data_IF_365676696643
#
_entry.id   IF_365676696643
#
_cell.length_a   1.000
_cell.length_b   1.000
_cell.length_c   1.000
_cell.angle_alpha   90.00
_cell.angle_beta   90.00
_cell.angle_gamma   90.00
#
_symmetry.space_group_name_H-M   'P 1'
#
loop_
_entity.id
_entity.type
_entity.pdbx_description
1 polymer ?
#
# COMPACT_ATOMS: atom_id res chain seq x y z
N UNK A 1 -12.15 14.12 -3.79
CA UNK A 1 -13.17 12.80 -3.60
C UNK A 1 -11.90 12.14 -3.87
N UNK A 2 -12.12 10.52 -3.17
CA UNK A 2 -11.04 9.28 -3.62
C UNK A 2 -11.76 8.79 -4.76
N UNK A 3 -11.34 8.14 -5.38
CA UNK A 3 -11.08 7.26 -6.99
C UNK A 3 -10.72 5.83 -6.44
N UNK A 4 -11.30 4.80 -7.23
CA UNK A 4 -11.26 3.37 -6.39
C UNK A 4 -11.44 2.65 -7.77
N UNK A 5 -9.97 2.22 -8.45
CA UNK A 5 -10.84 1.53 -9.69
C UNK A 5 -9.62 -0.17 -9.80
N UNK A 6 -9.79 -0.56 -10.33
CA UNK A 6 -9.02 -2.08 -10.96
C UNK A 6 -8.25 -1.84 -12.19
N UNK A 7 -7.20 -2.47 -12.15
CA UNK A 7 -6.80 -2.09 -13.59
C UNK A 7 -5.51 -3.72 -13.79
N UNK A 8 -5.27 -4.33 -14.86
CA UNK A 8 -4.27 -5.23 -15.12
C UNK A 8 -3.34 -5.28 -14.88
N UNK A 9 -2.49 -5.94 -14.25
CA UNK A 9 -1.12 -5.46 -13.81
C UNK A 9 0.30 -5.29 -14.89
N UNK A 10 0.71 -4.21 -15.37
CA UNK A 10 1.72 -4.05 -15.81
C UNK A 10 2.76 -3.74 -15.25
N UNK A 11 4.11 -4.39 -15.42
CA UNK A 11 5.30 -4.73 -14.99
C UNK A 11 6.18 -3.25 -14.63
N UNK A 12 5.91 -2.58 -15.70
CA UNK A 12 6.35 -1.46 -16.16
C UNK A 12 5.75 -0.15 -14.89
N UNK A 13 4.32 -0.35 -14.48
CA UNK A 13 3.83 0.42 -14.65
C UNK A 13 3.55 0.65 -12.61
N UNK A 14 3.53 -1.02 -12.44
CA UNK A 14 3.16 -1.29 -10.95
C UNK A 14 4.42 -2.44 -9.96
N UNK A 15 4.61 -1.94 -9.16
CA UNK A 15 5.57 -3.06 -7.93
C UNK A 15 4.91 -3.22 -6.66
N UNK A 16 5.60 -4.53 -6.06
CA UNK A 16 4.83 -4.35 -4.74
C UNK A 16 5.24 -3.53 -3.79
N UNK A 17 4.94 -2.81 -3.47
CA UNK A 17 5.57 -1.96 -2.56
C UNK A 17 5.51 -2.29 -1.16
N UNK A 18 4.49 -2.99 -0.42
CA UNK A 18 4.17 -3.77 0.63
C UNK A 18 4.96 -5.10 1.48
N UNK A 19 5.16 -5.63 0.75
CA UNK A 19 5.78 -7.33 0.70
C UNK A 19 7.31 -6.89 0.99
N UNK A 20 7.68 -5.68 0.63
CA UNK A 20 9.64 -5.38 0.70
C UNK A 20 10.15 -4.01 1.82
N UNK A 21 10.95 -4.12 2.29
CA UNK A 21 11.65 -2.71 2.98
C UNK A 21 12.13 -2.38 1.39
N UNK A 22 12.69 -2.93 0.47
CA UNK A 22 13.51 -2.10 -0.38
C UNK A 22 13.00 -1.04 -0.97
N UNK A 23 13.10 0.27 -0.81
CA UNK A 23 12.80 1.67 -1.50
C UNK A 23 12.83 1.50 -2.91
N UNK A 24 11.84 1.30 -3.58
CA UNK A 24 11.09 0.79 -5.10
C UNK A 24 10.28 -0.01 -5.30
N UNK A 25 10.14 -0.93 -4.02
CA UNK A 25 9.25 -2.06 -4.03
C UNK A 25 9.78 -3.51 -4.92
N UNK A 26 8.72 -4.54 -4.93
CA UNK A 26 9.62 -5.59 -5.69
C UNK A 26 8.19 -5.97 -7.20
N UNK A 27 8.80 -6.48 -7.60
CA UNK A 27 8.15 -7.06 -8.58
C UNK A 27 7.38 -8.52 -8.64
N UNK A 28 6.29 -8.33 -8.48
CA UNK A 28 5.60 -9.71 -7.49
C UNK A 28 6.23 -11.02 -8.74
N UNK A 29 6.50 -11.90 -7.95
CA UNK A 29 7.00 -12.94 -8.28
C UNK A 29 5.51 -13.35 -9.63
N UNK A 30 6.28 -14.25 -10.77
CA UNK A 30 5.65 -14.61 -11.94
C UNK A 30 5.12 -16.07 -11.55
N UNK A 31 4.29 -15.91 -10.16
CA UNK A 31 3.20 -17.30 -9.97
C UNK A 31 2.32 -17.40 -11.20
N UNK A 32 2.14 -18.07 -11.96
CA UNK A 32 1.47 -18.47 -13.21
C UNK A 32 0.49 -17.26 -14.11
N UNK A 33 1.67 -17.56 -15.31
CA UNK A 33 1.49 -16.21 -16.16
C UNK A 33 -0.37 -16.79 -16.71
N UNK A 34 -0.93 -17.73 -16.21
CA UNK A 34 -1.96 -17.86 -17.01
C UNK A 34 -3.35 -17.53 -16.57
N UNK A 35 -3.03 -16.54 -15.01
CA UNK A 35 -4.03 -15.61 -15.02
C UNK A 35 -3.78 -14.25 -14.81
N UNK A 36 -4.59 -13.23 -15.33
CA UNK A 36 -4.15 -11.92 -15.49
C UNK A 36 -4.41 -11.22 -13.74
N UNK A 37 -3.18 -10.84 -13.32
CA UNK A 37 -3.18 -9.93 -12.53
C UNK A 37 -3.90 -9.16 -12.10
N UNK A 38 -4.57 -8.12 -11.35
CA UNK A 38 -5.38 -7.26 -11.49
C UNK A 38 -4.20 -6.70 -10.14
N UNK A 39 -4.74 -5.23 -10.38
CA UNK A 39 -4.20 -4.28 -8.81
C UNK A 39 -5.31 -3.46 -8.64
N UNK A 40 -5.68 -3.27 -7.33
CA UNK A 40 -6.26 -2.25 -7.16
C UNK A 40 -5.38 -0.97 -6.93
N UNK A 41 -6.23 0.34 -7.49
CA UNK A 41 -5.84 1.39 -7.13
C UNK A 41 -6.79 2.30 -6.11
N UNK A 42 -5.87 3.24 -5.33
CA UNK A 42 -7.06 3.82 -4.73
C UNK A 42 -6.07 5.42 -4.40
N UNK A 43 -6.88 6.13 -5.11
CA UNK A 43 -6.51 7.92 -5.20
C UNK A 43 -7.07 8.70 -4.04
N UNK A 44 -6.40 8.89 -3.30
CA UNK A 44 -7.04 10.02 -2.41
C UNK A 44 -5.94 10.95 -1.80
N UNK A 45 -6.48 12.45 -1.62
CA UNK A 45 -5.70 13.31 -1.28
C UNK A 45 -4.46 13.48 -1.43
N UNK A 46 -4.44 13.63 -2.74
CA UNK A 46 -2.95 13.45 -3.83
C UNK A 46 -2.34 12.19 -4.29
N UNK A 47 -2.83 11.24 -3.43
CA UNK A 47 -2.14 9.98 -3.42
C UNK A 47 -2.29 8.97 -3.52
N UNK A 48 -1.67 7.74 -4.50
CA UNK A 48 -2.42 6.84 -5.08
C UNK A 48 -1.12 5.92 -4.48
N UNK A 49 -2.15 4.63 -3.97
CA UNK A 49 -1.76 3.74 -3.42
C UNK A 49 -2.42 2.39 -4.13
N UNK A 50 -1.71 1.53 -4.33
CA UNK A 50 -1.76 0.64 -5.19
C UNK A 50 -1.53 -0.82 -4.57
N UNK A 51 -2.99 -1.70 -4.76
CA UNK A 51 -2.51 -3.17 -3.86
C UNK A 51 -2.09 -4.58 -4.96
N UNK A 52 -1.74 -5.60 -4.53
CA UNK A 52 -1.64 -6.39 -5.22
C UNK A 52 -2.32 -7.99 -4.99
N UNK A 53 -2.70 -7.90 -3.47
CA UNK A 53 -2.99 -9.05 -2.70
C UNK A 53 -4.41 -8.00 -1.66
N UNK A 54 -5.17 -8.64 -1.13
CA UNK A 54 -6.17 -8.34 -0.57
C UNK A 54 -5.81 -7.78 1.30
N UNK A 55 -4.95 -8.99 1.43
CA UNK A 55 -3.94 -9.22 3.01
C UNK A 55 -2.96 -7.66 3.06
N UNK A 56 -2.51 -6.94 1.73
CA UNK A 56 -1.91 -5.57 1.60
C UNK A 56 -3.05 -4.49 2.28
N UNK A 57 -4.23 -4.24 1.25
CA UNK A 57 -4.61 -3.50 1.67
C UNK A 57 -5.89 -3.92 3.13
N UNK A 58 -5.75 -4.50 3.73
CA UNK A 58 -6.24 -5.37 4.89
C UNK A 58 -5.02 -4.57 6.12
N UNK A 59 -3.98 -4.75 5.79
CA UNK A 59 -2.34 -4.20 6.53
C UNK A 59 -2.67 -2.66 6.38
N UNK A 60 -2.68 -2.10 5.38
CA UNK A 60 -3.07 -0.74 5.50
C UNK A 60 -4.39 -0.28 5.86
N UNK A 61 -5.43 -0.70 5.67
CA UNK A 61 -6.79 -0.45 6.83
C UNK A 61 -6.17 -0.45 8.47
N UNK A 62 -5.81 -1.48 8.38
CA UNK A 62 -5.17 -1.80 10.29
C UNK A 62 -4.33 -0.59 10.52
N UNK A 63 -3.28 -0.31 9.58
CA UNK A 63 -2.45 0.84 10.06
C UNK A 63 -3.60 2.18 10.49
N UNK A 64 -3.40 2.73 9.26
CA UNK A 64 -4.88 3.83 9.30
C UNK A 64 -5.22 4.11 10.11
N UNK A 65 -6.36 3.12 10.63
CA UNK A 65 -7.14 2.69 12.07
C UNK A 65 -6.86 3.06 13.22
N UNK A 66 -5.21 3.14 13.10
CA UNK A 66 -4.23 3.49 14.57
C UNK A 66 -4.38 4.69 14.39
N UNK A 67 -4.39 5.81 15.35
CA UNK A 67 -4.13 7.26 15.18
C UNK A 67 -2.18 7.28 16.10
N UNK A 68 -1.89 6.49 16.46
CA UNK A 68 -0.42 6.23 17.64
C UNK A 68 0.00 4.74 16.81
N UNK A 69 1.13 5.38 16.19
CA UNK A 69 1.86 4.12 15.96
C UNK A 69 3.26 4.13 17.01
N UNK A 70 3.39 2.91 17.35
CA UNK A 70 4.56 2.75 18.63
C UNK A 70 6.12 2.29 17.80
N UNK A 71 6.96 3.55 17.97
CA UNK A 71 8.32 3.31 17.38
C UNK A 71 8.94 2.18 17.62
N UNK A 72 9.16 1.02 17.52
CA UNK A 72 10.21 -0.33 18.09
C UNK A 72 11.38 0.22 17.19
N UNK A 73 12.48 0.36 17.95
CA UNK A 73 13.82 0.44 17.46
C UNK A 73 13.97 -1.65 16.95
N UNK A 74 14.06 -1.65 16.02
CA UNK A 74 14.51 -2.94 15.03
C UNK A 74 16.44 -3.07 14.98
N UNK A 75 17.06 -4.02 14.81
CA UNK A 75 18.38 -3.92 14.71
C UNK A 75 18.36 -3.76 13.16
N UNK A 76 19.14 -2.25 12.96
CA UNK A 76 19.75 -1.90 11.63
C UNK A 76 20.56 -2.98 11.12
N UNK A 77 21.17 -3.86 10.27
CA UNK A 77 22.12 -4.58 9.46
C UNK A 77 23.09 -3.75 8.83
N UNK A 78 22.85 -2.26 9.37
CA UNK A 78 23.86 -1.17 8.09
C UNK A 78 23.88 -0.87 6.55
N UNK A 79 22.32 -1.71 5.95
CA UNK A 79 21.74 -1.17 4.95
C UNK A 79 20.85 0.04 4.48
N UNK A 80 21.17 1.20 5.76
CA UNK A 80 20.46 2.07 6.30
C UNK A 80 20.00 3.16 5.44
N UNK A 81 20.01 3.05 3.95
CA UNK A 81 19.61 3.92 3.13
C UNK A 81 18.33 3.90 2.05
N UNK A 82 18.24 2.39 2.09
CA UNK A 82 17.42 1.98 0.74
C UNK A 82 16.57 1.38 1.58
N UNK A 83 16.72 0.97 3.14
CA UNK A 83 15.54 -0.50 3.83
C UNK A 83 14.49 0.46 4.67
N UNK A 84 13.61 0.78 4.55
CA UNK A 84 12.61 1.09 4.93
C UNK A 84 11.38 0.70 4.73
N UNK A 85 10.62 0.37 6.06
CA UNK A 85 8.81 -0.45 6.13
C UNK A 85 8.28 0.25 5.35
N UNK A 86 7.09 -0.12 4.76
CA UNK A 86 6.07 0.32 3.57
C UNK A 86 5.45 1.88 4.50
N UNK A 87 5.14 2.02 5.12
CA UNK A 87 4.25 2.43 6.02
C UNK A 87 5.73 4.24 6.37
N UNK A 88 6.76 3.39 6.57
CA UNK A 88 7.78 4.97 6.64
C UNK A 88 7.97 5.48 5.67
N UNK A 89 8.18 5.42 4.20
CA UNK A 89 7.98 5.75 2.80
C UNK A 89 6.65 6.88 3.07
N UNK A 90 5.85 6.78 3.52
CA UNK A 90 4.39 7.39 3.41
C UNK A 90 5.14 9.12 4.11
N UNK A 91 4.23 10.03 3.36
CA UNK A 91 4.46 11.25 2.72
C UNK A 91 3.82 11.64 4.82
N UNK A 92 4.61 12.71 5.19
CA UNK A 92 4.43 12.58 6.83
C UNK A 92 2.92 13.52 6.73
N UNK A 93 2.59 14.38 5.96
CA UNK A 93 0.95 15.04 6.26
C UNK A 93 0.22 13.67 6.29
N UNK A 94 -0.29 12.63 5.62
CA UNK A 94 -0.51 11.57 5.00
C UNK A 94 -1.58 11.07 6.65
N UNK A 95 -0.57 11.01 7.21
CA UNK A 95 -1.15 10.15 8.70
C UNK A 95 -1.79 11.44 9.90
N UNK A 96 -1.86 12.38 9.42
CA UNK A 96 -1.93 13.65 9.99
C UNK A 96 -4.07 13.43 10.18
N UNK A 97 -4.52 13.95 11.43
CA UNK A 97 -6.19 13.66 11.74
C UNK A 97 -6.87 13.38 10.75
N UNK A 98 -6.99 14.23 9.88
CA UNK A 98 -8.00 14.98 8.67
C UNK A 98 -7.63 14.32 7.84
N UNK A 99 -6.00 13.92 7.05
CA UNK A 99 -6.22 13.17 5.97
C UNK A 99 -6.21 11.64 6.34
N UNK A 100 -5.83 11.26 7.80
CA UNK A 100 -5.89 9.67 7.83
C UNK A 100 -6.94 9.25 8.28
N UNK A 101 -8.45 9.95 8.28
CA UNK A 101 -10.06 9.92 7.86
C UNK A 101 -10.43 9.32 6.68
N UNK A 102 -9.89 10.75 6.09
CA UNK A 102 -10.10 10.23 4.45
C UNK A 102 -9.72 9.38 3.76
N UNK A 103 -8.38 8.56 4.01
CA UNK A 103 -7.35 7.97 3.43
C UNK A 103 -8.15 6.47 3.86
N UNK A 104 -8.37 6.90 5.50
CA UNK A 104 -9.18 5.03 6.12
C UNK A 104 -10.52 4.68 5.57
N UNK A 105 -11.31 5.55 5.05
CA UNK A 105 -12.67 5.79 4.56
C UNK A 105 -12.98 5.39 2.77
N UNK A 106 -11.47 5.53 2.36
CA UNK A 106 -10.90 5.45 0.68
C UNK A 106 -10.72 3.86 0.62
N UNK A 107 -9.83 3.61 1.83
CA UNK A 107 -9.36 2.40 1.70
C UNK A 107 -10.80 1.25 2.08
N UNK A 108 -11.04 1.38 3.26
CA UNK A 108 -12.25 0.72 3.34
C UNK A 108 -13.51 0.21 2.14
N UNK A 109 -13.88 1.75 1.73
CA UNK A 109 -14.74 1.60 -0.04
C UNK A 109 -14.47 0.67 -1.06
N UNK A 110 -12.69 0.24 -0.71
CA UNK A 110 -12.15 0.00 -1.81
C UNK A 110 -12.32 -1.57 -1.43
N UNK A 111 -12.09 -1.51 -0.41
CA UNK A 111 -12.45 -3.05 0.09
C UNK A 111 -13.65 -4.09 -0.61
N UNK A 112 -14.52 -2.81 -0.14
CA UNK A 112 -15.85 -3.42 -0.80
C UNK A 112 -16.33 -3.37 -2.45
N UNK A 113 -15.24 -2.98 -2.97
CA UNK A 113 -15.17 -3.10 -4.25
C UNK A 113 -14.06 -4.04 -4.84
N UNK A 114 -13.03 -4.12 -3.73
CA UNK A 114 -11.97 -5.55 -4.77
C UNK A 114 -12.78 -6.85 -4.63
N UNK A 115 -13.62 -7.15 -3.89
CA UNK A 115 -14.73 -8.85 -4.13
C UNK A 115 -13.65 -10.10 -3.75
N UNK A 116 -12.77 -9.91 -4.30
CA UNK A 116 -12.12 -11.07 -3.85
C UNK A 116 -10.65 -10.84 -5.06
N UNK A 117 -9.52 -9.81 -3.87
CA UNK A 117 -8.47 -9.12 -4.90
C UNK A 117 -6.87 -10.38 -5.30
#
# INVERSE_FOLDING_TARGET
MARVWLELFDPKQHADFMSTSHVGGVLPEKRNNLLPKKVLCVEVCSFTFQFLSEPQLQEAISYFSKKTHPSTREYNNGLEHYWQKWFERLPPGLVSTGKRQKVLAALQKAKLIAGSL
#
